data_IF_474069101090
#
_entry.id   IF_474069101090
#
_cell.length_a   1.000
_cell.length_b   1.000
_cell.length_c   1.000
_cell.angle_alpha   90.00
_cell.angle_beta   90.00
_cell.angle_gamma   90.00
#
_symmetry.space_group_name_H-M   'P 1'
#
loop_
_entity.id
_entity.type
_entity.pdbx_description
1 polymer ?
#
# COMPACT_ATOMS: atom_id res chain seq x y z
N UNK A 1 -14.62 14.09 22.36
CA UNK A 1 -14.08 13.19 21.68
C UNK A 1 -12.50 13.41 21.42
N UNK A 2 -12.26 12.08 22.24
CA UNK A 2 -11.18 12.24 22.61
C UNK A 2 -9.78 12.03 21.65
N UNK A 3 -8.58 12.70 21.24
CA UNK A 3 -7.46 12.66 20.59
C UNK A 3 -7.04 11.19 20.26
N UNK A 4 -7.33 10.24 20.66
CA UNK A 4 -6.70 9.16 20.20
C UNK A 4 -7.65 8.55 18.99
N UNK A 5 -8.52 8.95 18.80
CA UNK A 5 -9.77 8.89 17.14
C UNK A 5 -8.82 9.41 15.96
N UNK A 6 -8.42 10.27 16.50
CA UNK A 6 -7.78 11.10 15.17
C UNK A 6 -6.29 10.59 14.55
N UNK A 7 -5.73 9.99 15.46
CA UNK A 7 -4.66 8.53 15.21
C UNK A 7 -4.96 7.72 13.86
N UNK A 8 -5.86 7.14 14.10
CA UNK A 8 -6.98 5.73 13.26
C UNK A 8 -7.09 6.07 12.30
N UNK A 9 -8.02 7.39 12.39
CA UNK A 9 -8.34 8.01 11.02
C UNK A 9 -7.02 8.54 9.93
N UNK A 10 -6.15 9.28 10.90
CA UNK A 10 -4.75 9.56 9.73
C UNK A 10 -3.75 8.28 9.35
N UNK A 11 -3.85 7.70 10.13
CA UNK A 11 -3.84 6.29 9.76
C UNK A 11 -4.01 5.67 8.35
N UNK A 12 -5.79 5.72 8.83
CA UNK A 12 -6.50 4.74 7.85
C UNK A 12 -6.19 5.38 6.08
N UNK A 13 -6.33 6.77 6.34
CA UNK A 13 -5.80 8.35 5.18
C UNK A 13 -4.57 7.71 4.62
N UNK A 14 -3.71 7.45 5.13
CA UNK A 14 -1.82 7.24 4.98
C UNK A 14 -2.21 5.83 4.09
N UNK A 15 -2.53 4.63 4.76
CA UNK A 15 -2.51 3.84 4.20
C UNK A 15 -3.35 3.73 2.67
N UNK A 16 -4.34 4.79 2.34
CA UNK A 16 -4.87 5.21 1.09
C UNK A 16 -4.30 5.98 0.92
N UNK A 17 -3.45 6.61 0.77
CA UNK A 17 -2.58 7.69 0.26
C UNK A 17 -1.51 6.76 -0.49
N UNK A 18 -1.16 5.79 0.16
CA UNK A 18 0.19 5.04 -0.04
C UNK A 18 -0.85 4.05 -1.41
N UNK A 19 -1.72 3.56 -1.38
CA UNK A 19 -2.16 2.69 -2.12
C UNK A 19 -2.67 3.57 -3.32
N UNK A 20 -3.42 4.71 -3.45
CA UNK A 20 -3.26 5.45 -4.67
C UNK A 20 -2.20 5.84 -5.42
N UNK A 21 -1.15 5.90 -4.47
CA UNK A 21 -0.01 6.88 -5.33
C UNK A 21 0.92 5.52 -5.75
N UNK A 22 0.81 4.35 -5.41
CA UNK A 22 0.78 3.58 -6.27
C UNK A 22 0.11 2.55 -7.43
N UNK A 23 -1.09 3.14 -7.52
CA UNK A 23 -1.84 3.40 -8.70
C UNK A 23 -3.17 2.49 -8.08
N UNK A 24 -3.03 1.09 -7.46
CA UNK A 24 -3.28 0.59 -6.66
C UNK A 24 -5.45 0.64 -6.63
N UNK A 25 -6.17 -0.14 -6.99
CA UNK A 25 -7.50 -0.32 -6.74
C UNK A 25 -7.46 -1.43 -5.41
N UNK A 26 -8.44 -0.71 -4.29
CA UNK A 26 -8.92 -1.96 -3.75
C UNK A 26 -8.86 -3.35 -3.78
N UNK A 27 -9.13 -3.77 -4.74
CA UNK A 27 -9.39 -4.63 -5.33
C UNK A 27 -7.73 -5.24 -5.20
N UNK A 28 -6.94 -4.97 -6.16
CA UNK A 28 -5.72 -5.36 -6.17
C UNK A 28 -5.03 -5.45 -4.98
N UNK A 29 -5.17 -5.22 -4.17
CA UNK A 29 -4.60 -5.12 -2.61
C UNK A 29 -5.28 -6.27 -2.09
N UNK A 30 -6.31 -6.57 -2.12
CA UNK A 30 -7.23 -7.45 -0.97
C UNK A 30 -7.26 -9.20 -1.86
N UNK A 31 -6.69 -9.19 -3.45
CA UNK A 31 -6.79 -10.42 -3.92
C UNK A 31 -4.93 -10.98 -3.29
N UNK A 32 -4.30 -9.45 -2.59
CA UNK A 32 -2.54 -10.18 -2.69
C UNK A 32 -2.40 -10.14 -0.86
N UNK A 33 -3.81 -9.25 -0.16
CA UNK A 33 -3.49 -9.44 0.76
C UNK A 33 -4.70 -10.87 1.89
N UNK A 34 -5.31 -11.28 1.26
CA UNK A 34 -6.58 -12.07 1.34
C UNK A 34 -7.49 -11.88 2.19
N UNK A 35 -7.88 -10.62 2.10
CA UNK A 35 -9.17 -9.88 3.41
C UNK A 35 -9.62 -9.44 2.31
N UNK A 36 -11.30 -9.30 2.78
CA UNK A 36 -12.54 -8.53 2.25
C UNK A 36 -12.36 -7.04 1.36
N UNK A 37 -12.62 -6.60 0.39
CA UNK A 37 -12.58 -5.07 0.16
C UNK A 37 -13.11 -4.28 1.09
N UNK A 38 -14.37 -4.84 1.63
CA UNK A 38 -14.82 -3.77 3.12
C UNK A 38 -14.38 -4.07 4.35
N UNK A 39 -13.24 -4.91 5.05
CA UNK A 39 -12.28 -4.82 5.20
C UNK A 39 -11.41 -3.83 5.13
N UNK A 40 -10.69 -3.92 3.85
CA UNK A 40 -9.81 -3.17 3.72
C UNK A 40 -10.23 -1.51 3.97
N UNK A 41 -11.19 -1.27 2.85
CA UNK A 41 -12.25 -0.09 3.02
C UNK A 41 -12.29 0.62 4.88
N UNK A 42 -12.64 -0.64 5.73
CA UNK A 42 -12.83 -0.04 7.26
C UNK A 42 -10.96 0.11 7.86
N UNK A 43 -10.22 -0.36 7.05
CA UNK A 43 -9.14 -0.11 7.27
C UNK A 43 -8.55 1.63 7.11
N UNK A 44 -8.65 2.01 6.11
CA UNK A 44 -8.62 3.26 5.25
C UNK A 44 -9.53 3.95 6.17
N UNK A 45 -10.24 3.86 6.37
CA UNK A 45 -11.43 5.23 7.13
C UNK A 45 -11.12 5.38 8.89
N UNK A 46 -9.80 4.39 9.27
CA UNK A 46 -9.45 4.16 10.72
C UNK A 46 -10.81 3.77 11.60
N UNK A 47 -11.88 2.94 10.97
CA UNK A 47 -12.68 2.04 11.73
C UNK A 47 -12.11 0.81 12.53
N UNK A 48 -11.23 -0.13 12.00
CA UNK A 48 -10.33 -0.87 12.57
C UNK A 48 -9.19 -1.16 12.39
N UNK A 49 -8.66 -1.22 13.26
CA UNK A 49 -7.31 -1.40 13.25
C UNK A 49 -6.64 -3.46 12.84
N UNK A 50 -5.92 -3.30 11.32
CA UNK A 50 -5.39 -4.35 11.03
C UNK A 50 -4.34 -5.26 12.19
N UNK A 51 -4.86 -6.22 12.46
CA UNK A 51 -3.96 -7.33 12.71
C UNK A 51 -2.31 -7.30 12.60
N UNK A 52 -1.53 -8.05 13.29
CA UNK A 52 -0.16 -7.64 12.68
C UNK A 52 0.12 -8.46 11.88
N UNK A 53 -0.01 -9.84 11.02
CA UNK A 53 0.25 -10.40 9.97
C UNK A 53 -0.89 -9.35 8.88
N UNK A 54 -1.54 -8.79 8.69
CA UNK A 54 -2.32 -8.25 7.69
C UNK A 54 -1.32 -6.79 7.08
N UNK A 55 -0.95 -6.45 8.58
CA UNK A 55 0.15 -5.16 8.40
C UNK A 55 1.14 -5.57 7.58
N UNK A 56 1.81 -6.32 8.25
CA UNK A 56 3.23 -6.93 7.30
C UNK A 56 2.84 -7.38 5.98
N UNK A 57 1.42 -8.21 5.55
CA UNK A 57 0.88 -8.62 4.20
C UNK A 57 1.40 -7.02 3.21
N UNK A 58 0.58 -6.25 4.09
CA UNK A 58 0.41 -4.50 3.51
C UNK A 58 1.84 -4.19 3.19
N UNK A 59 2.55 -3.61 4.14
CA UNK A 59 4.00 -3.46 4.11
C UNK A 59 4.98 -4.04 3.22
N UNK A 60 5.08 -5.45 2.86
CA UNK A 60 5.49 -6.16 2.13
C UNK A 60 5.25 -6.04 0.65
N UNK A 61 3.68 -5.72 0.05
CA UNK A 61 2.88 -5.34 -0.75
C UNK A 61 3.39 -4.23 -0.90
N UNK A 62 3.21 -3.06 -0.74
CA UNK A 62 3.12 -1.44 -0.77
C UNK A 62 4.72 -1.46 -0.72
N UNK A 63 6.13 -1.98 -0.16
CA UNK A 63 7.41 -2.20 -0.65
C UNK A 63 7.97 -2.29 -1.97
N UNK A 64 7.54 -3.55 -2.74
CA UNK A 64 7.74 -4.18 -3.70
C UNK A 64 7.40 -3.43 -4.66
N UNK A 65 6.04 -2.86 -4.46
CA UNK A 65 5.31 -2.05 -5.76
C UNK A 65 6.36 -0.37 -5.52
N UNK A 66 6.67 0.12 -4.83
CA UNK A 66 7.49 1.11 -4.64
C UNK A 66 8.75 0.80 -5.59
N UNK A 67 9.43 -0.62 -5.50
CA UNK A 67 10.58 -0.61 -5.65
C UNK A 67 10.43 -0.83 -7.34
N UNK A 68 9.40 -1.46 -7.68
CA UNK A 68 9.07 -1.82 -9.22
C UNK A 68 8.59 -0.49 -10.08
N UNK A 69 8.16 0.59 -9.78
CA UNK A 69 8.24 2.06 -10.37
C UNK A 69 9.42 2.63 -10.13
N UNK A 70 10.46 2.53 -9.61
CA UNK A 70 11.72 3.04 -9.69
C UNK A 70 12.85 2.09 -10.88
N UNK A 71 12.19 0.44 -11.03
CA UNK A 71 13.32 0.18 -11.86
C UNK A 71 13.10 0.39 -13.71
N UNK A 72 12.41 1.15 -14.18
CA UNK A 72 12.42 1.86 -15.16
C UNK A 72 12.99 3.38 -15.61
N UNK A 73 13.84 3.48 -14.57
CA UNK A 73 14.96 4.56 -15.44
C UNK A 73 16.48 3.67 -15.25
N UNK A 74 16.64 3.03 -16.00
CA UNK A 74 18.07 2.79 -16.27
C UNK A 74 17.70 1.91 -17.45
N UNK A 75 17.87 2.62 -18.58
CA UNK A 75 18.31 2.11 -20.06
C UNK A 75 19.47 3.13 -19.98
N UNK A 76 20.84 3.27 -20.60
CA UNK A 76 22.45 3.68 -20.97
C UNK A 76 22.90 2.81 -21.03
N UNK A 77 23.45 1.92 -21.41
CA UNK A 77 23.29 1.98 -23.02
C UNK A 77 24.30 0.85 -23.77
N UNK A 78 24.42 0.17 -24.87
CA UNK A 78 24.71 -0.93 -25.44
C UNK A 78 26.10 0.02 -26.22
N UNK A 79 27.50 -0.52 -25.44
CA UNK A 79 28.26 -0.04 -26.31
C UNK A 79 28.61 -1.39 -27.12
N UNK A 80 28.75 -1.30 -28.83
CA UNK A 80 29.07 -2.66 -29.49
C UNK A 80 30.85 -2.78 -28.88
N UNK A 81 31.19 -3.84 -28.87
CA UNK A 81 32.63 -4.09 -28.60
C UNK A 81 32.65 -4.10 -30.66
N UNK A 82 33.57 -3.59 -30.64
CA UNK A 82 34.22 -3.60 -32.42
C UNK A 82 35.71 -3.50 -31.88
#
# INVERSE_FOLDING_TARGET
MDGFYSDLEAFGEELKNIRKSLGLSQSDVTEQVFISRDTLRKFENGKVIPKQETLDLLSHLYECKSIASSSHSQTRGTVPFI
#
